data_IF_371702627806
#
_entry.id   IF_371702627806
#
_cell.length_a   1.000
_cell.length_b   1.000
_cell.length_c   1.000
_cell.angle_alpha   90.00
_cell.angle_beta   90.00
_cell.angle_gamma   90.00
#
_symmetry.space_group_name_H-M   'P 1'
#
loop_
_entity.id
_entity.type
_entity.pdbx_description
1 polymer ?
#
# COMPACT_ATOMS: atom_id res chain seq x y z
N UNK A 1 -23.19 -13.89 23.40
CA UNK A 1 -23.74 -12.67 22.34
C UNK A 1 -22.78 -12.33 20.92
N UNK A 2 -22.98 -10.97 20.63
CA UNK A 2 -21.93 -10.64 19.54
C UNK A 2 -20.54 -10.49 20.01
N UNK A 3 -20.35 -10.32 21.20
CA UNK A 3 -19.09 -10.27 21.99
C UNK A 3 -18.66 -11.47 22.06
N UNK A 4 -17.76 -11.36 22.45
CA UNK A 4 -16.88 -12.78 22.90
C UNK A 4 -15.56 -12.62 23.26
N UNK A 5 -14.92 -13.47 24.12
CA UNK A 5 -13.37 -13.05 24.58
C UNK A 5 -12.51 -13.43 23.59
N UNK A 6 -11.49 -13.27 23.62
CA UNK A 6 -10.35 -12.74 22.83
C UNK A 6 -8.85 -13.41 23.65
N UNK A 7 -8.47 -14.74 23.72
CA UNK A 7 -7.14 -14.23 24.25
C UNK A 7 -6.02 -14.18 23.27
N UNK A 8 -5.25 -13.75 23.46
CA UNK A 8 -3.82 -12.82 22.92
C UNK A 8 -3.28 -14.18 21.95
N UNK A 9 -3.11 -15.21 23.08
CA UNK A 9 -1.77 -16.05 22.40
C UNK A 9 -0.10 -15.50 22.53
N UNK A 10 0.52 -16.06 21.95
CA UNK A 10 1.52 -15.85 21.49
C UNK A 10 1.87 -14.56 20.23
N UNK A 11 2.87 -13.10 21.29
CA UNK A 11 3.27 -11.98 20.35
C UNK A 11 3.91 -12.79 19.04
N UNK A 12 3.12 -13.27 17.79
CA UNK A 12 4.02 -13.64 16.34
C UNK A 12 4.93 -12.68 15.95
N UNK A 13 4.39 -10.95 15.97
CA UNK A 13 5.20 -10.10 15.32
C UNK A 13 4.71 -8.72 16.42
N UNK A 14 6.07 -8.40 17.35
CA UNK A 14 6.07 -7.28 17.84
C UNK A 14 6.03 -5.45 17.03
N UNK A 15 6.01 -5.91 15.79
CA UNK A 15 5.77 -4.27 15.11
C UNK A 15 4.78 -4.11 14.51
N UNK A 16 3.63 -5.33 13.65
CA UNK A 16 2.73 -5.23 13.78
C UNK A 16 1.76 -5.44 14.27
N UNK A 17 1.97 -6.04 15.30
CA UNK A 17 1.31 -7.04 16.89
C UNK A 17 0.22 -7.66 16.38
N UNK A 18 0.38 -8.92 15.82
CA UNK A 18 0.54 -10.18 15.18
C UNK A 18 0.43 -10.69 16.36
N UNK A 19 -1.12 -11.24 17.03
CA UNK A 19 -1.39 -13.00 17.59
C UNK A 19 -2.03 -13.84 17.05
N UNK A 20 -0.89 -15.08 17.81
CA UNK A 20 -1.66 -16.34 17.36
C UNK A 20 -2.78 -16.49 17.63
N UNK A 21 -3.22 -15.94 19.13
CA UNK A 21 -4.77 -15.95 19.80
C UNK A 21 -6.15 -15.18 18.64
N UNK A 22 -5.16 -14.04 18.22
CA UNK A 22 -6.46 -13.20 17.30
C UNK A 22 -6.60 -13.89 16.08
N UNK A 23 -5.62 -14.26 15.01
CA UNK A 23 -5.16 -15.11 14.16
C UNK A 23 -6.46 -16.53 14.26
N UNK A 24 -6.58 -17.18 15.03
CA UNK A 24 -7.43 -18.03 15.98
C UNK A 24 -8.88 -17.85 15.71
N UNK A 25 -9.00 -16.57 16.22
CA UNK A 25 -10.10 -16.32 16.79
C UNK A 25 -10.57 -15.58 15.36
N UNK A 26 -9.80 -14.88 14.54
CA UNK A 26 -10.39 -14.48 13.21
C UNK A 26 -10.59 -15.36 12.43
N UNK A 27 -10.30 -16.84 12.42
CA UNK A 27 -10.13 -17.78 11.56
C UNK A 27 -11.48 -18.25 11.69
N UNK A 28 -11.64 -18.81 13.14
CA UNK A 28 -12.84 -19.10 13.14
C UNK A 28 -13.97 -18.55 13.44
N UNK A 29 -13.96 -16.94 13.85
CA UNK A 29 -15.18 -16.23 13.58
C UNK A 29 -15.27 -16.16 12.10
N UNK A 30 -14.61 -15.94 10.94
CA UNK A 30 -14.83 -15.70 9.85
C UNK A 30 -15.37 -16.89 9.28
N UNK A 31 -15.04 -17.97 9.49
CA UNK A 31 -15.28 -19.47 8.70
C UNK A 31 -14.37 -19.34 8.12
N UNK A 32 -12.95 -19.38 8.63
CA UNK A 32 -11.71 -19.61 7.56
C UNK A 32 -11.36 -18.21 6.50
N UNK A 33 -12.19 -17.33 5.91
CA UNK A 33 -11.38 -16.39 5.31
C UNK A 33 -10.42 -15.81 5.62
N UNK A 34 -10.67 -15.10 7.09
CA UNK A 34 -9.43 -14.23 7.78
C UNK A 34 -8.78 -15.44 8.44
N UNK A 35 -7.56 -14.72 7.68
CA UNK A 35 -6.33 -16.23 8.22
C UNK A 35 -5.24 -15.53 9.85
N UNK A 36 -5.30 -14.60 9.50
CA UNK A 36 -4.14 -13.15 9.84
C UNK A 36 -4.61 -11.74 9.83
N UNK A 37 -4.51 -11.12 11.33
CA UNK A 37 -4.75 -10.00 11.49
C UNK A 37 -3.47 -9.35 12.15
N UNK A 38 -3.29 -8.02 11.44
CA UNK A 38 -1.85 -6.95 11.89
C UNK A 38 -2.91 -5.50 12.87
N UNK A 39 -2.59 -6.20 13.60
CA UNK A 39 -3.77 -4.96 14.65
C UNK A 39 -3.39 -3.31 14.56
N UNK A 40 -2.27 -2.78 13.77
CA UNK A 40 -1.73 -1.50 13.82
C UNK A 40 -1.07 -1.73 12.59
N UNK A 41 -0.94 -2.04 11.71
CA UNK A 41 -0.93 -1.71 9.80
C UNK A 41 -2.25 -1.90 9.12
N UNK A 42 -1.85 -0.80 8.20
CA UNK A 42 -2.41 -0.96 6.90
C UNK A 42 -2.58 -2.40 5.76
N UNK A 43 -0.74 -2.46 5.75
CA UNK A 43 -0.55 -3.57 5.01
C UNK A 43 -0.40 -4.52 5.43
N UNK A 44 -0.07 -5.63 4.57
CA UNK A 44 0.06 -6.82 4.58
C UNK A 44 -1.76 -7.52 5.06
N UNK A 45 -2.07 -7.71 6.20
CA UNK A 45 -3.15 -8.45 6.72
C UNK A 45 -4.10 -7.23 7.66
N UNK A 46 -4.17 -6.54 7.21
CA UNK A 46 -5.18 -5.25 8.53
C UNK A 46 -5.98 -6.13 8.50
N UNK A 47 -6.92 -5.20 9.02
CA UNK A 47 -8.63 -5.70 9.89
C UNK A 47 -9.10 -5.27 9.18
N UNK A 48 -10.45 -6.27 8.46
CA UNK A 48 -11.62 -6.12 7.73
C UNK A 48 -12.23 -4.69 7.89
N UNK A 49 -12.70 -4.15 7.42
CA UNK A 49 -14.00 -2.98 7.24
C UNK A 49 -15.63 -3.77 7.18
N UNK A 50 -16.31 -3.33 7.61
CA UNK A 50 -18.07 -3.51 7.62
C UNK A 50 -18.52 -2.59 6.89
N UNK A 51 -19.29 -2.02 7.49
CA UNK A 51 -19.81 -0.39 6.75
C UNK A 51 -20.48 0.78 7.50
N UNK A 52 -19.52 0.29 8.43
CA UNK A 52 -20.65 1.41 9.45
C UNK A 52 -19.11 2.04 10.16
N UNK A 53 -18.18 2.01 10.12
CA UNK A 53 -16.86 2.82 9.88
C UNK A 53 -16.77 4.10 10.17
N UNK A 54 -16.65 5.47 10.86
CA UNK A 54 -16.64 6.83 10.79
C UNK A 54 -15.90 7.54 9.58
N UNK A 55 -14.57 6.76 9.53
CA UNK A 55 -13.87 7.65 8.43
C UNK A 55 -13.08 6.07 7.81
N UNK A 56 -12.39 6.54 7.16
CA UNK A 56 -11.81 5.66 6.26
C UNK A 56 -10.32 6.37 6.28
N UNK A 57 -8.97 5.11 6.59
CA UNK A 57 -7.90 5.53 5.87
C UNK A 57 -7.41 4.70 4.61
N UNK A 58 -6.43 5.40 4.18
CA UNK A 58 -6.72 5.75 2.87
C UNK A 58 -4.80 5.61 2.54
N UNK A 59 -3.92 4.64 1.88
CA UNK A 59 -2.46 4.25 1.59
C UNK A 59 -2.86 5.36 0.01
N UNK A 60 -1.73 6.44 0.02
CA UNK A 60 -1.57 7.76 -1.16
C UNK A 60 -0.41 7.27 -1.68
N UNK A 61 0.05 6.08 -2.59
CA UNK A 61 1.56 5.67 -2.93
C UNK A 61 2.47 6.70 -3.81
N UNK A 62 1.97 8.10 -4.33
CA UNK A 62 2.47 8.74 -5.05
C UNK A 62 3.17 9.97 -3.79
N UNK A 63 2.90 10.13 -2.62
CA UNK A 63 3.32 10.70 -1.76
C UNK A 63 3.70 9.95 -0.59
N UNK A 64 4.19 8.72 -0.72
CA UNK A 64 3.97 7.60 0.78
C UNK A 64 3.74 7.96 1.77
N UNK A 65 2.16 8.05 1.42
CA UNK A 65 1.65 8.98 2.35
C UNK A 65 0.09 7.94 2.84
N UNK A 66 -0.56 8.87 4.44
CA UNK A 66 -1.85 8.11 4.44
C UNK A 66 -2.49 9.46 4.46
N UNK A 67 -3.88 9.73 3.98
CA UNK A 67 -4.92 10.09 3.49
C UNK A 67 -6.28 9.37 4.51
N UNK A 68 -7.00 10.58 5.26
CA UNK A 68 -8.29 10.43 5.85
C UNK A 68 -9.44 10.96 5.38
N UNK A 69 -10.38 10.23 5.74
CA UNK A 69 -12.09 10.74 4.98
C UNK A 69 -12.84 10.22 6.05
N UNK A 70 -14.00 11.31 6.50
CA UNK A 70 -14.83 11.01 7.22
C UNK A 70 -16.41 10.74 6.36
N UNK A 71 -17.21 9.97 6.90
CA UNK A 71 -18.32 9.59 6.17
C UNK A 71 -19.29 11.32 6.42
N UNK A 72 -18.89 12.47 7.03
CA UNK A 72 -19.58 13.20 6.98
C UNK A 72 -19.65 14.23 5.46
N UNK A 73 -18.27 13.91 5.04
CA UNK A 73 -17.42 14.87 4.18
C UNK A 73 -18.09 14.77 2.72
N UNK A 74 -18.59 15.24 2.13
CA UNK A 74 -19.46 15.32 1.07
C UNK A 74 -18.38 15.93 -0.19
N UNK A 75 -17.24 15.66 -0.63
CA UNK A 75 -16.51 16.70 -1.39
C UNK A 75 -15.99 15.25 -1.80
N UNK A 76 -14.52 15.78 -2.66
CA UNK A 76 -13.56 14.56 -3.02
C UNK A 76 -12.53 14.36 -2.35
N UNK A 77 -11.93 13.33 -2.01
CA UNK A 77 -10.11 13.14 -1.76
C UNK A 77 -9.08 13.57 -2.98
N UNK A 78 -7.93 13.55 -2.34
CA UNK A 78 -6.60 13.64 -3.87
C UNK A 78 -7.13 12.56 -4.77
N UNK A 79 -7.38 11.68 -4.54
CA UNK A 79 -7.71 10.96 -5.84
C UNK A 79 -9.04 10.69 -6.57
N UNK A 80 -9.87 12.24 -6.35
CA UNK A 80 -10.87 12.28 -7.54
C UNK A 80 -11.93 11.71 -7.02
N UNK A 81 -11.90 11.01 -5.72
CA UNK A 81 -13.17 10.57 -5.47
C UNK A 81 -14.00 10.61 -4.07
N UNK A 82 -15.05 10.53 -4.24
CA UNK A 82 -15.77 10.82 -2.88
C UNK A 82 -15.95 9.55 -1.82
N UNK A 83 -15.86 10.04 -0.12
CA UNK A 83 -15.89 8.93 0.78
C UNK A 83 -16.98 7.67 0.06
N UNK A 84 -18.17 7.95 -0.16
CA UNK A 84 -19.03 6.81 -0.51
C UNK A 84 -18.45 5.60 -2.13
N UNK A 85 -18.00 6.39 -2.91
CA UNK A 85 -17.08 5.25 -3.59
C UNK A 85 -15.81 4.30 -3.26
N UNK A 86 -15.02 4.85 -1.88
CA UNK A 86 -13.76 4.04 -1.25
C UNK A 86 -14.75 3.70 -0.22
N UNK A 87 -15.72 3.75 0.55
CA UNK A 87 -16.26 2.97 1.08
C UNK A 87 -16.84 1.96 0.65
N UNK A 88 -17.43 1.95 -0.43
CA UNK A 88 -17.66 0.47 -1.50
C UNK A 88 -16.71 -0.49 -1.68
N UNK A 89 -15.39 -0.26 -1.77
CA UNK A 89 -14.10 -1.03 -1.67
C UNK A 89 -13.66 -1.46 -0.50
N UNK A 90 -13.55 -0.82 0.52
CA UNK A 90 -13.61 -0.81 2.04
C UNK A 90 -14.16 -1.73 2.69
N UNK A 91 -15.26 -1.63 2.31
CA UNK A 91 -16.61 -2.90 2.99
C UNK A 91 -16.35 -3.92 2.92
N UNK A 92 -16.99 -4.68 3.28
CA UNK A 92 -17.89 -6.22 3.06
C UNK A 92 -16.86 -7.43 3.62
N UNK A 93 -16.08 -6.98 4.97
CA UNK A 93 -15.79 -7.64 5.28
C UNK A 93 -14.10 -8.47 4.81
N UNK A 94 -13.79 -8.13 3.70
CA UNK A 94 -12.50 -8.49 3.52
C UNK A 94 -11.61 -7.75 3.67
N UNK A 95 -10.29 -8.11 3.26
CA UNK A 95 -8.93 -7.42 3.64
C UNK A 95 -8.63 -6.81 2.58
N UNK A 96 -8.82 -5.45 3.00
CA UNK A 96 -8.13 -4.28 1.59
C UNK A 96 -6.59 -3.85 1.71
N UNK A 97 -5.25 -4.07 1.48
CA UNK A 97 -4.43 -3.28 1.42
C UNK A 97 -4.22 -2.29 1.43
N UNK A 98 -4.10 -1.10 2.31
CA UNK A 98 -3.88 0.35 2.50
C UNK A 98 -5.18 1.17 2.32
N UNK A 99 -6.38 0.11 2.51
CA UNK A 99 -7.63 1.04 2.58
C UNK A 99 -8.29 0.15 3.96
N UNK A 100 -8.46 1.45 5.13
CA UNK A 100 -8.94 0.32 6.01
C UNK A 100 -9.93 1.46 6.92
N UNK A 101 -11.30 0.66 7.24
CA UNK A 101 -12.41 1.45 8.33
C UNK A 101 -11.89 1.70 9.57
N UNK A 102 -12.24 2.85 10.02
CA UNK A 102 -11.84 3.13 11.36
C UNK A 102 -12.91 3.74 12.10
N UNK A 103 -12.81 4.05 13.56
CA UNK A 103 -13.18 5.58 14.47
C UNK A 103 -12.46 6.64 14.07
N UNK A 104 -13.11 7.63 14.44
CA UNK A 104 -11.96 8.68 14.28
C UNK A 104 -11.04 8.96 15.56
N UNK A 105 -11.57 8.39 16.76
CA UNK A 105 -11.07 8.31 17.83
C UNK A 105 -9.73 7.47 17.61
N UNK A 106 -9.57 6.28 16.55
CA UNK A 106 -8.35 5.75 16.55
C UNK A 106 -7.55 6.53 16.24
N UNK A 107 -7.47 7.68 15.61
CA UNK A 107 -6.27 8.89 15.61
C UNK A 107 -5.38 9.03 16.71
N UNK A 108 -6.62 9.23 17.85
CA UNK A 108 -5.98 9.45 19.74
C UNK A 108 -4.84 8.28 19.64
N UNK A 109 -4.99 7.35 19.40
CA UNK A 109 -4.11 6.02 20.03
C UNK A 109 -2.52 6.00 19.84
N UNK A 110 -2.13 5.99 20.83
CA UNK A 110 -0.91 5.69 20.65
C UNK A 110 -0.09 4.42 20.13
N UNK A 111 -0.97 3.84 19.38
CA UNK A 111 -1.02 2.36 18.58
C UNK A 111 -1.84 2.57 17.30
N UNK A 112 -1.83 3.66 16.83
CA UNK A 112 -2.58 4.76 15.19
C UNK A 112 -1.53 4.31 14.70
N UNK A 113 -1.98 3.36 13.70
CA UNK A 113 -0.85 2.34 12.25
C UNK A 113 0.36 2.70 12.83
N UNK A 114 1.08 2.29 13.83
CA UNK A 114 2.54 2.43 14.73
C UNK A 114 3.65 1.25 13.68
N UNK A 115 2.68 0.61 13.42
CA UNK A 115 3.64 -0.08 12.35
C UNK A 115 4.55 0.33 10.71
N UNK A 116 2.96 1.50 10.12
CA UNK A 116 2.93 2.21 9.10
C UNK A 116 3.60 3.76 9.55
N UNK A 117 4.57 4.02 10.72
CA UNK A 117 5.05 5.05 10.93
C UNK A 117 3.84 6.30 11.52
N UNK A 118 2.51 5.87 11.87
CA UNK A 118 1.70 6.15 12.92
C UNK A 118 0.92 8.04 12.40
N UNK A 119 0.65 8.85 12.61
CA UNK A 119 0.00 9.84 12.67
C UNK A 119 1.34 10.62 11.79
N UNK A 120 2.70 10.84 11.77
CA UNK A 120 3.72 11.49 11.05
C UNK A 120 3.31 10.90 9.64
N UNK A 121 2.72 9.66 9.27
CA UNK A 121 2.21 9.41 7.57
C UNK A 121 1.27 10.25 7.58
N UNK A 122 0.60 10.55 8.51
CA UNK A 122 -0.69 11.56 7.73
C UNK A 122 -0.71 12.41 7.14
N UNK A 123 -1.20 12.67 5.36
CA UNK A 123 -0.70 13.94 4.88
C UNK A 123 -1.59 14.34 4.56
N UNK A 124 -3.17 13.79 4.44
CA UNK A 124 -4.55 14.80 3.85
C UNK A 124 -5.50 14.58 4.57
N UNK A 125 -6.04 15.51 5.13
CA UNK A 125 -7.54 15.26 6.17
C UNK A 125 -8.56 15.92 5.94
N UNK A 126 -9.87 15.85 5.39
CA UNK A 126 -10.84 16.93 5.65
C UNK A 126 -10.60 18.09 7.07
N UNK A 127 -9.98 19.28 6.82
CA UNK A 127 -10.35 20.45 8.07
C UNK A 127 -11.36 20.16 9.08
N UNK A 128 -12.54 19.84 8.60
CA UNK A 128 -13.43 19.40 10.13
C UNK A 128 -12.78 18.40 10.90
N UNK A 129 -12.32 17.50 10.47
CA UNK A 129 -12.03 16.48 11.58
C UNK A 129 -10.43 16.79 11.90
N UNK A 130 -9.35 17.33 11.27
CA UNK A 130 -7.98 17.91 11.51
C UNK A 130 -8.26 19.00 13.01
N UNK A 131 -9.13 20.42 12.93
CA UNK A 131 -9.52 20.56 14.06
C UNK A 131 -10.04 19.83 15.40
N UNK A 132 -11.36 18.71 14.77
CA UNK A 132 -11.45 17.89 15.77
C UNK A 132 -10.40 17.11 16.93
N UNK A 133 -9.45 16.26 15.60
CA UNK A 133 -8.25 15.92 16.71
C UNK A 133 -7.36 16.75 16.81
N UNK A 134 -7.18 18.10 16.88
CA UNK A 134 -5.99 18.56 17.22
C UNK A 134 -5.24 18.89 17.89
N UNK A 135 -5.95 17.91 18.76
CA UNK A 135 -5.18 17.79 20.29
C UNK A 135 -4.30 16.30 20.54
N UNK A 136 -4.40 15.78 19.23
CA UNK A 136 -3.90 13.87 18.97
C UNK A 136 -2.86 14.45 18.13
N UNK A 137 -2.64 15.90 17.46
CA UNK A 137 -1.71 15.86 16.12
C UNK A 137 -0.78 16.83 16.97
N UNK A 138 1.07 15.89 17.13
CA UNK A 138 1.78 17.14 17.72
C UNK A 138 1.91 18.34 16.75
N UNK A 139 2.40 19.33 17.61
CA UNK A 139 2.69 20.55 16.79
C UNK A 139 3.58 20.95 16.35
N UNK A 140 4.28 20.09 16.05
CA UNK A 140 5.60 20.30 14.59
C UNK A 140 4.53 19.63 13.54
N UNK A 141 3.62 18.81 13.40
CA UNK A 141 3.34 18.18 12.70
C UNK A 141 1.75 18.87 11.58
N UNK A 142 1.04 19.96 12.59
CA UNK A 142 -0.16 20.24 12.48
C UNK A 142 -0.31 20.75 10.93
N UNK A 143 0.59 22.16 11.28
CA UNK A 143 0.74 22.90 9.75
C UNK A 143 1.11 22.55 8.45
N UNK A 144 1.34 20.66 8.71
CA UNK A 144 2.22 20.12 7.20
C UNK A 144 1.06 18.94 6.84
N UNK A 145 -0.09 18.76 7.42
CA UNK A 145 -1.19 17.67 7.05
C UNK A 145 -1.98 18.59 6.03
N UNK A 146 -2.18 18.42 4.78
CA UNK A 146 -3.02 19.15 3.97
C UNK A 146 -3.95 18.96 4.28
N UNK A 147 -5.39 19.66 3.94
CA UNK A 147 -6.65 19.73 4.10
C UNK A 147 -7.47 19.82 2.45
N UNK A 148 -8.57 19.61 2.17
CA UNK A 148 -9.39 20.06 1.29
C UNK A 148 -9.15 21.92 0.58
N UNK A 149 -8.78 22.48 0.98
CA UNK A 149 -8.58 24.11 0.70
C UNK A 149 -7.07 23.90 0.65
N UNK A 150 -6.00 22.94 0.67
CA UNK A 150 -4.91 23.26 0.23
C UNK A 150 -4.18 21.90 -0.52
N UNK A 151 -4.74 21.23 -0.99
CA UNK A 151 -4.44 20.24 -1.66
C UNK A 151 -6.36 19.27 -2.42
N UNK A 152 -6.36 19.39 -3.72
CA UNK A 152 -7.59 18.85 -3.69
C UNK A 152 -7.03 17.51 -5.10
N UNK A 153 -6.08 17.52 -5.56
CA UNK A 153 -5.32 16.59 -6.03
C UNK A 153 -3.96 16.10 -5.37
N UNK A 154 -3.45 15.04 -6.62
CA UNK A 154 -2.42 14.38 -5.66
C UNK A 154 -1.16 15.36 -6.30
N UNK A 155 -1.18 15.93 -7.36
CA UNK A 155 0.05 17.34 -7.86
C UNK A 155 -0.22 18.48 -6.47
N UNK A 156 -1.23 18.66 -6.41
CA UNK A 156 -1.55 20.04 -5.55
C UNK A 156 -0.83 19.39 -3.81
N UNK A 157 -1.30 18.37 -4.18
CA UNK A 157 -0.24 17.27 -2.05
C UNK A 157 0.68 17.46 -2.20
N UNK A 158 1.40 16.74 -3.56
CA UNK A 158 2.36 16.54 -3.43
C UNK A 158 3.73 18.07 -2.82
N UNK A 159 3.11 19.04 -3.63
CA UNK A 159 3.96 19.91 -4.00
C UNK A 159 3.88 21.25 -2.00
N UNK A 160 2.49 21.01 -1.79
CA UNK A 160 2.24 21.08 -0.45
C UNK A 160 2.87 20.81 0.77
N UNK A 161 3.60 19.43 0.24
CA UNK A 161 3.84 18.10 1.58
C UNK A 161 5.52 18.80 1.37
N UNK A 162 6.10 19.02 0.21
CA UNK A 162 7.40 19.60 -0.01
C UNK A 162 7.73 20.87 1.02
N UNK A 163 6.50 21.75 0.20
CA UNK A 163 6.71 23.40 0.66
C UNK A 163 6.92 23.30 2.08
N UNK A 164 5.62 22.49 3.14
CA UNK A 164 5.31 22.66 4.49
C UNK A 164 6.80 21.86 5.12
N UNK A 165 7.40 21.28 3.93
CA UNK A 165 8.53 20.15 4.73
C UNK A 165 7.91 18.86 6.01
N UNK A 166 6.75 17.99 5.01
CA UNK A 166 6.56 17.16 5.71
C UNK A 166 7.09 16.06 5.97
N UNK A 167 7.01 15.24 7.17
CA UNK A 167 8.38 14.37 7.62
C UNK A 167 8.14 12.91 6.43
N UNK A 168 7.35 12.90 5.60
CA UNK A 168 7.19 11.40 4.84
C UNK A 168 8.36 12.27 3.40
N UNK A 169 8.63 13.44 3.04
CA UNK A 169 8.94 13.82 1.98
C UNK A 169 10.80 13.31 2.49
N UNK A 170 11.19 13.16 3.70
CA UNK A 170 12.18 12.52 3.57
C UNK A 170 12.48 11.27 3.31
N UNK A 171 11.05 10.27 3.23
CA UNK A 171 11.43 8.74 2.76
C UNK A 171 11.25 9.01 1.13
N UNK A 172 11.07 9.76 0.41
CA UNK A 172 11.04 9.86 -0.68
C UNK A 172 12.34 9.96 -1.16
N UNK A 173 13.71 10.14 -0.72
CA UNK A 173 14.80 10.25 -0.46
C UNK A 173 15.24 8.84 -0.56
N UNK A 174 14.95 8.13 0.06
CA UNK A 174 14.92 6.93 0.53
C UNK A 174 14.93 6.34 -0.57
N UNK A 175 13.10 6.08 -0.97
CA UNK A 175 12.81 5.23 -1.62
C UNK A 175 13.43 5.37 -3.17
N UNK A 176 13.91 6.89 -3.61
CA UNK A 176 14.74 7.28 -4.85
C UNK A 176 16.35 6.53 -4.59
N UNK A 177 16.94 6.29 -3.44
CA UNK A 177 18.23 5.66 -3.55
C UNK A 177 17.89 3.73 -3.63
N UNK A 178 16.65 3.58 -2.87
CA UNK A 178 16.77 2.06 -3.25
C UNK A 178 16.42 1.90 -4.74
N UNK A 179 15.43 2.70 -4.99
CA UNK A 179 15.11 2.23 -6.44
C UNK A 179 16.27 2.40 -7.30
N UNK A 180 17.28 3.28 -7.33
CA UNK A 180 18.61 3.26 -7.93
C UNK A 180 19.47 2.46 -7.71
N UNK A 181 19.57 2.31 -6.62
CA UNK A 181 20.52 1.06 -6.16
C UNK A 181 19.68 -0.35 -6.68
N UNK A 182 18.20 -1.03 -6.68
CA UNK A 182 17.37 -1.77 -6.91
C UNK A 182 18.10 -1.92 -8.88
N UNK A 183 18.04 -0.71 -9.37
CA UNK A 183 18.22 -0.60 -10.99
C UNK A 183 19.89 -1.09 -10.70
N UNK A 184 20.83 -0.39 -10.24
CA UNK A 184 21.83 -0.82 -10.87
C UNK A 184 21.89 -2.02 -10.45
N UNK A 185 21.61 -2.95 -9.25
CA UNK A 185 21.72 -4.21 -9.19
C UNK A 185 21.16 -5.21 -10.10
N UNK A 186 20.02 -4.73 -10.80
CA UNK A 186 19.48 -5.20 -12.12
C UNK A 186 20.07 -5.24 -13.20
N UNK A 187 20.76 -4.01 -13.60
CA UNK A 187 22.10 -3.87 -14.40
C UNK A 187 23.51 -4.81 -14.75
N UNK A 188 23.82 -5.34 -13.30
CA UNK A 188 25.32 -5.56 -12.98
C UNK A 188 25.13 -7.13 -13.57
N UNK A 189 23.61 -8.21 -13.20
CA UNK A 189 23.82 -9.34 -13.60
C UNK A 189 23.58 -10.02 -14.84
N UNK A 190 23.29 -8.68 -15.89
CA UNK A 190 23.77 -8.83 -17.20
C UNK A 190 25.02 -8.42 -17.74
N UNK A 191 25.60 -7.65 -16.73
CA UNK A 191 27.31 -7.41 -17.58
C UNK A 191 28.38 -8.16 -17.63
N UNK A 192 28.13 -9.32 -16.93
CA UNK A 192 29.30 -10.23 -16.47
C UNK A 192 29.00 -11.77 -17.00
N UNK A 193 28.80 -11.80 -18.59
CA UNK A 193 29.64 -12.81 -19.37
C UNK A 193 30.14 -12.25 -20.66
N UNK A 194 31.75 -12.68 -20.45
CA UNK A 194 32.52 -14.07 -20.74
C UNK A 194 33.88 -13.31 -20.55
N UNK A 195 34.52 -13.84 -20.27
CA UNK A 195 35.72 -14.52 -21.31
C UNK A 195 35.90 -15.70 -20.89
N UNK A 196 36.05 -16.66 -22.13
CA UNK A 196 36.95 -18.10 -22.40
C UNK A 196 37.25 -18.96 -21.67
N UNK A 197 36.67 -20.34 -20.92
CA UNK A 197 37.34 -21.69 -21.72
C UNK A 197 36.56 -22.39 -22.50
N UNK A 198 36.72 -22.80 -23.48
CA UNK A 198 36.13 -23.35 -24.68
C UNK A 198 37.05 -24.71 -24.47
N UNK A 199 36.45 -25.79 -23.81
CA UNK A 199 36.31 -27.21 -24.29
C UNK A 199 35.41 -28.19 -24.02
N UNK A 200 35.23 -28.99 -25.19
CA UNK A 200 33.94 -30.07 -25.31
C UNK A 200 32.65 -29.86 -25.59
N UNK A 201 32.92 -30.24 -27.25
CA UNK A 201 31.28 -30.95 -27.48
C UNK A 201 30.50 -31.17 -26.95
N UNK A 202 29.37 -30.76 -27.24
CA UNK A 202 28.07 -31.31 -27.97
C UNK A 202 27.02 -29.97 -28.57
N UNK A 203 26.91 -30.57 -29.44
CA UNK A 203 25.75 -30.07 -30.14
C UNK A 203 24.39 -30.97 -30.65
N UNK A 204 23.21 -30.45 -30.25
CA UNK A 204 22.03 -30.81 -31.17
C UNK A 204 21.63 -29.56 -31.39
N UNK A 205 21.59 -29.75 -32.97
CA UNK A 205 21.05 -28.62 -33.78
C UNK A 205 19.75 -28.90 -33.36
N UNK A 206 18.59 -27.74 -33.05
CA UNK A 206 17.35 -27.86 -32.87
C UNK A 206 16.51 -26.82 -33.32
N UNK A 207 16.70 -25.76 -34.67
CA UNK A 207 16.31 -24.55 -34.52
C UNK A 207 14.83 -24.32 -34.54
N UNK A 208 14.85 -23.57 -33.28
CA UNK A 208 13.08 -23.05 -33.30
C UNK A 208 13.56 -22.02 -32.18
N UNK A 209 13.04 -20.64 -33.82
CA UNK A 209 13.22 -19.31 -33.22
C UNK A 209 12.98 -18.64 -31.81
N UNK A 210 14.22 -18.00 -31.38
CA UNK A 210 13.70 -17.09 -29.46
C UNK A 210 13.78 -15.51 -30.09
N UNK A 211 12.67 -15.19 -29.88
CA UNK A 211 12.31 -14.23 -29.83
C UNK A 211 12.05 -13.71 -28.46
N UNK A 212 13.10 -12.45 -28.12
CA UNK A 212 13.13 -11.88 -26.75
C UNK A 212 12.82 -10.12 -27.18
N UNK A 213 11.97 -9.60 -26.48
CA UNK A 213 11.60 -8.44 -26.38
C UNK A 213 11.55 -7.65 -25.36
N UNK A 214 12.65 -6.49 -25.27
CA UNK A 214 12.09 -5.82 -23.59
C UNK A 214 11.69 -4.40 -24.31
N UNK A 215 11.26 -3.82 -23.53
CA UNK A 215 10.50 -2.76 -23.94
C UNK A 215 10.11 -1.96 -25.30
N UNK A 216 8.95 -3.06 -26.01
CA UNK A 216 8.79 -2.78 -27.39
C UNK A 216 6.76 -2.75 -26.98
N UNK A 217 6.32 -1.58 -27.67
CA UNK A 217 4.65 -1.55 -28.04
C UNK A 217 4.34 -2.36 -29.14
N UNK A 218 3.76 -3.05 -29.01
CA UNK A 218 3.52 -4.09 -30.45
C UNK A 218 1.95 -4.00 -30.42
N UNK A 219 1.75 -3.39 -31.78
CA UNK A 219 0.48 -3.78 -32.31
C UNK A 219 0.44 -5.04 -33.88
N UNK A 220 -0.64 -5.59 -33.37
CA UNK A 220 -0.37 -6.93 -34.37
C UNK A 220 -1.86 -7.07 -34.66
N UNK A 221 -2.61 -7.01 -35.90
CA UNK A 221 -3.60 -7.32 -36.60
C UNK A 221 -3.95 -8.77 -36.63
N UNK A 222 -3.05 -9.71 -36.76
CA UNK A 222 -3.33 -10.92 -37.26
C UNK A 222 -1.45 -11.63 -37.45
N UNK A 223 -1.45 -13.35 -36.69
CA UNK A 223 -0.38 -14.14 -36.89
C UNK A 223 -0.96 -15.02 -37.26
N UNK A 224 -0.21 -15.97 -38.29
CA UNK A 224 -0.15 -17.23 -38.74
C UNK A 224 0.87 -18.15 -39.15
N UNK A 225 0.91 -18.88 -37.48
CA UNK A 225 2.50 -19.85 -37.82
C UNK A 225 1.93 -21.10 -38.68
N UNK A 226 2.94 -21.68 -39.92
CA UNK A 226 2.84 -22.68 -39.99
C UNK A 226 4.20 -23.47 -40.20
N UNK A 227 4.61 -25.41 -39.32
CA UNK A 227 5.32 -26.24 -39.88
C UNK A 227 5.62 -26.81 -40.67
N UNK A 228 6.56 -26.68 -41.56
CA UNK A 228 6.96 -27.12 -43.00
C UNK A 228 6.71 -28.71 -41.99
N UNK A 229 5.44 -29.54 -42.74
CA UNK A 229 6.02 -31.52 -42.60
C UNK A 229 7.34 -31.40 -43.44
N UNK A 230 8.20 -32.28 -42.79
CA UNK A 230 9.47 -33.39 -43.39
C UNK A 230 8.76 -34.43 -43.91
N UNK A 231 8.77 -35.00 -44.85
CA UNK A 231 8.89 -36.37 -45.64
C UNK A 231 9.62 -37.98 -44.39
#
# INVERSE_FOLDING_TARGET
GPISRCEKGELLDPVVYEYSGVNEASKEKSGGAIQRVFLHSMFGYPHTSCGCFEALAFYIPEVDGIGIVDRDYTGETPFGIPFSRMAGQAGGGVQVEGLVGMAIEYIRSPKFFIADGGIRRVVWMPSKIKEEVKDAIPEDLYDKIATEKDAVDLESLKKFLEERGHPVVERWKEMEEEVEEEEIAEEVPQAVQIPAQVSGMTIPLGGGMKIILENAKIHIDKVIIRRKEKQ
#
